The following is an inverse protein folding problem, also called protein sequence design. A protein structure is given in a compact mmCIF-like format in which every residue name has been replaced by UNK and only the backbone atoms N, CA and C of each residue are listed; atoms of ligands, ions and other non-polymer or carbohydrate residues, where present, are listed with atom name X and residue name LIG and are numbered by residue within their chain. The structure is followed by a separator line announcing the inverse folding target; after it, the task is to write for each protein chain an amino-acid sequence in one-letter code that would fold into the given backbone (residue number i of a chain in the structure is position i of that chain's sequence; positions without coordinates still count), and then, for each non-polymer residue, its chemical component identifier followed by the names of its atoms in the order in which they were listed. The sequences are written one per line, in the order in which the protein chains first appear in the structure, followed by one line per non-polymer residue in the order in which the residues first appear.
data_IF_520697773414
#
_entry.id   IF_520697773414
#
_cell.length_a   1.000
_cell.length_b   1.000
_cell.length_c   1.000
_cell.angle_alpha   90.00
_cell.angle_beta   90.00
_cell.angle_gamma   90.00
#
_symmetry.space_group_name_H-M   'P 1'
#
loop_
_entity.id
_entity.type
_entity.pdbx_description
1 polymer ?
#
# COMPACT_ATOMS: atom_id res chain seq x y z
N UNK A 1 -6.97 7.26 35.83
CA UNK A 1 -6.55 5.79 35.85
C UNK A 1 -5.62 5.07 34.90
N UNK A 2 -3.86 5.02 34.92
CA UNK A 2 -3.81 4.50 34.00
C UNK A 2 -3.37 2.64 33.66
N UNK A 3 -4.54 2.16 33.01
CA UNK A 3 -4.85 0.76 32.84
C UNK A 3 -3.61 0.61 32.60
N UNK A 4 -2.32 -0.10 32.91
CA UNK A 4 -1.39 -1.45 32.38
C UNK A 4 -1.89 -2.24 31.45
N UNK A 5 -0.86 -2.77 30.21
CA UNK A 5 -1.15 -3.75 29.38
C UNK A 5 -1.50 -5.20 30.20
N UNK A 6 -0.75 -5.65 31.03
CA UNK A 6 -0.81 -6.59 31.76
C UNK A 6 -2.01 -6.25 32.71
N UNK A 7 -2.76 -5.63 33.79
CA UNK A 7 -3.88 -5.96 33.85
C UNK A 7 -5.39 -6.08 32.75
N UNK A 8 -5.20 -5.27 32.27
CA UNK A 8 -6.14 -5.52 31.09
C UNK A 8 -6.09 -7.19 30.25
N UNK A 9 -5.01 -7.76 30.30
CA UNK A 9 -4.66 -8.99 29.78
C UNK A 9 -5.43 -10.26 31.17
N UNK A 10 -5.53 -9.87 32.62
CA UNK A 10 -5.51 -10.57 33.09
C UNK A 10 -7.16 -10.37 33.73
N UNK A 11 -7.28 -9.36 33.21
CA UNK A 11 -9.00 -9.03 33.50
C UNK A 11 -9.87 -9.48 32.60
N UNK A 12 -9.00 -9.61 31.51
CA UNK A 12 -10.28 -10.62 30.16
C UNK A 12 -9.46 -11.82 29.88
N UNK A 13 -8.90 -12.23 30.60
CA UNK A 13 -8.20 -13.76 30.90
C UNK A 13 -9.22 -14.66 31.59
N UNK A 14 -9.37 -14.22 32.98
CA UNK A 14 -10.60 -14.72 34.04
C UNK A 14 -11.73 -14.44 33.43
N UNK A 15 -12.57 -13.61 32.68
CA UNK A 15 -13.89 -13.58 32.05
C UNK A 15 -14.05 -14.92 31.29
N UNK A 16 -12.72 -15.08 30.30
CA UNK A 16 -13.11 -16.26 29.46
C UNK A 16 -12.97 -17.90 30.05
N UNK A 17 -12.26 -17.48 31.51
CA UNK A 17 -12.28 -19.13 32.14
C UNK A 17 -13.64 -19.10 33.26
N UNK A 18 -14.22 -18.78 33.22
CA UNK A 18 -15.72 -18.64 33.86
C UNK A 18 -17.10 -19.33 32.72
N UNK A 19 -16.71 -19.47 31.93
CA UNK A 19 -18.10 -20.14 30.80
C UNK A 19 -17.71 -21.20 30.61
N UNK A 20 -16.98 -21.83 30.66
CA UNK A 20 -16.45 -23.48 30.67
C UNK A 20 -17.58 -24.34 31.56
N UNK A 21 -18.12 -23.78 32.69
CA UNK A 21 -18.92 -24.97 33.24
C UNK A 21 -20.53 -24.68 33.33
N UNK A 22 -21.05 -24.69 31.75
CA UNK A 22 -22.58 -25.03 32.02
C UNK A 22 -22.45 -26.13 31.32
N UNK A 23 -23.76 -27.11 31.87
CA UNK A 23 -23.76 -28.97 30.75
C UNK A 23 -25.00 -28.38 29.94
N UNK A 24 -24.58 -28.41 28.72
CA UNK A 24 -25.37 -29.44 27.35
C UNK A 24 -26.82 -28.29 27.09
N UNK A 25 -26.66 -27.26 26.51
CA UNK A 25 -27.82 -27.08 25.33
C UNK A 25 -27.13 -27.31 24.08
N UNK A 26 -27.23 -28.84 23.60
CA UNK A 26 -26.48 -28.74 21.99
C UNK A 26 -28.14 -28.33 21.01
N UNK A 27 -27.97 -27.15 20.71
CA UNK A 27 -28.83 -26.72 19.84
C UNK A 27 -28.02 -25.74 19.16
N UNK A 28 -28.16 -25.65 17.77
CA UNK A 28 -27.65 -24.68 16.78
C UNK A 28 -26.81 -23.53 16.92
N UNK A 29 -25.33 -23.87 17.39
CA UNK A 29 -24.73 -22.47 16.87
C UNK A 29 -24.28 -23.13 15.08
N UNK A 30 -24.56 -22.22 14.66
CA UNK A 30 -24.13 -22.71 12.56
C UNK A 30 -22.99 -22.53 12.36
N UNK A 31 -22.61 -23.82 11.98
CA UNK A 31 -21.48 -24.47 11.38
C UNK A 31 -20.83 -23.41 10.55
N UNK A 32 -19.74 -22.97 11.26
CA UNK A 32 -18.44 -22.05 10.38
C UNK A 32 -19.05 -20.34 10.40
N UNK A 33 -18.76 -19.43 11.82
CA UNK A 33 -17.72 -18.38 11.41
C UNK A 33 -16.97 -18.59 10.12
N UNK A 34 -17.20 -18.16 9.02
CA UNK A 34 -16.61 -18.33 7.34
C UNK A 34 -15.17 -17.15 8.53
N UNK A 35 -14.11 -18.04 9.06
CA UNK A 35 -12.59 -17.39 9.53
C UNK A 35 -12.20 -16.20 8.16
N UNK A 36 -12.82 -14.97 8.30
CA UNK A 36 -11.99 -13.98 7.15
C UNK A 36 -10.79 -13.59 7.38
N UNK A 37 -9.98 -15.21 7.22
CA UNK A 37 -8.79 -15.11 7.22
C UNK A 37 -8.38 -14.34 6.20
N UNK A 38 -7.19 -13.18 6.68
CA UNK A 38 -6.07 -12.74 5.51
C UNK A 38 -5.93 -13.83 4.75
N UNK A 39 -6.53 -13.71 3.58
CA UNK A 39 -5.73 -14.80 1.96
C UNK A 39 -4.57 -14.50 1.53
N UNK A 40 -4.46 -13.08 1.51
CA UNK A 40 -2.95 -12.37 1.04
C UNK A 40 -2.47 -11.12 1.74
N UNK A 41 -0.84 -11.60 2.14
CA UNK A 41 0.16 -10.81 2.61
C UNK A 41 0.42 -9.78 1.23
N UNK A 42 0.59 -8.72 1.62
CA UNK A 42 1.87 -7.84 0.69
C UNK A 42 2.91 -6.96 1.67
N UNK A 43 4.06 -6.75 0.83
CA UNK A 43 5.33 -6.17 0.94
C UNK A 43 5.77 -5.06 0.67
N UNK A 44 5.98 -3.97 1.26
CA UNK A 44 6.56 -3.08 0.64
C UNK A 44 7.77 -2.92 0.30
N UNK A 45 8.37 -3.27 -1.01
CA UNK A 45 9.90 -3.41 -1.44
C UNK A 45 10.46 -2.27 -0.72
N UNK A 46 10.46 -1.03 -0.63
CA UNK A 46 11.18 -0.04 0.05
C UNK A 46 11.68 -0.40 1.59
N UNK A 47 10.93 -1.61 2.11
CA UNK A 47 11.67 -1.96 3.46
C UNK A 47 12.66 -2.64 3.48
N UNK A 48 13.12 -3.23 1.62
CA UNK A 48 14.04 -4.08 1.58
C UNK A 48 15.36 -3.30 0.81
N UNK A 49 15.26 -1.66 1.00
CA UNK A 49 16.03 -0.49 -0.11
C UNK A 49 17.59 -0.81 -0.51
N UNK A 50 17.89 -1.31 0.87
CA UNK A 50 19.16 -1.77 0.81
C UNK A 50 19.62 -2.85 0.55
N UNK A 51 18.91 -3.90 0.10
CA UNK A 51 19.58 -5.32 -0.55
C UNK A 51 18.51 -5.71 -1.77
N UNK A 52 17.47 -4.82 -2.09
CA UNK A 52 17.12 -4.86 -3.38
C UNK A 52 17.92 -4.81 -4.56
N UNK A 53 19.01 -3.35 -4.59
CA UNK A 53 19.65 -3.32 -6.00
C UNK A 53 20.66 -4.07 -5.86
N UNK A 54 21.33 -5.24 -4.40
CA UNK A 54 22.38 -6.13 -5.14
C UNK A 54 21.57 -6.99 -5.76
N UNK A 55 20.59 -7.95 -5.10
CA UNK A 55 19.88 -8.59 -5.72
C UNK A 55 18.76 -8.79 -6.00
N UNK A 56 17.59 -8.25 -6.77
CA UNK A 56 16.19 -8.02 -6.65
C UNK A 56 15.74 -9.41 -7.01
N UNK A 57 16.34 -10.63 -7.84
CA UNK A 57 15.43 -11.62 -8.08
C UNK A 57 15.79 -12.72 -6.28
N UNK A 58 16.59 -12.69 -5.90
CA UNK A 58 17.12 -13.41 -4.86
C UNK A 58 16.03 -12.83 -3.72
N UNK A 59 15.92 -11.62 -3.55
CA UNK A 59 15.20 -10.76 -2.35
C UNK A 59 13.85 -10.96 -2.72
N UNK A 60 13.28 -11.31 -4.00
CA UNK A 60 11.80 -11.21 -4.63
C UNK A 60 11.72 -13.12 -4.13
N UNK A 61 12.20 -13.89 -4.04
CA UNK A 61 12.39 -15.41 -4.45
C UNK A 61 12.35 -15.51 -2.63
N UNK A 62 12.88 -14.72 -1.50
CA UNK A 62 12.92 -14.66 -0.10
C UNK A 62 11.72 -14.19 0.25
N UNK A 63 11.28 -12.74 -0.22
CA UNK A 63 9.79 -12.55 0.34
C UNK A 63 8.83 -13.80 -0.12
N UNK A 64 8.68 -14.53 -1.21
CA UNK A 64 7.91 -15.27 -1.65
C UNK A 64 8.30 -16.87 -0.48
N UNK A 65 9.02 -16.96 0.02
CA UNK A 65 9.45 -18.19 0.83
C UNK A 65 9.06 -17.64 1.97
N UNK A 66 8.80 -16.34 2.23
CA UNK A 66 8.49 -15.94 4.10
C UNK A 66 7.09 -15.97 3.36
N UNK A 67 6.03 -16.44 2.47
CA UNK A 67 5.01 -16.66 2.16
C UNK A 67 4.10 -15.41 2.39
N UNK A 68 4.97 -13.86 1.65
CA UNK A 68 4.31 -12.84 1.23
C UNK A 68 3.25 -13.21 -0.40
N UNK A 69 2.06 -13.16 -0.68
CA UNK A 69 1.78 -13.15 -2.57
C UNK A 69 1.63 -11.67 -2.77
N UNK A 70 1.41 -10.67 -2.33
CA UNK A 70 1.40 -9.37 -2.80
C UNK A 70 3.06 -8.36 -2.70
N UNK A 71 2.80 -7.41 -3.68
CA UNK A 71 4.64 -6.71 -3.04
C UNK A 71 3.72 -5.27 -3.95
N UNK A 72 4.37 -4.01 -3.42
CA UNK A 72 4.15 -3.04 -3.49
C UNK A 72 5.88 -2.70 -4.27
N UNK A 73 6.26 -2.34 -5.42
CA UNK A 73 7.47 -1.95 -5.71
C UNK A 73 7.43 -0.72 -5.95
N UNK A 74 8.97 -0.26 -6.18
CA UNK A 74 9.53 1.22 -6.14
C UNK A 74 10.13 1.47 -6.95
N UNK A 75 10.45 2.92 -7.63
CA UNK A 75 11.09 3.00 -8.44
C UNK A 75 12.98 3.26 -7.65
N UNK A 76 13.83 2.11 -8.27
CA UNK A 76 15.04 2.10 -7.09
C UNK A 76 16.22 2.31 -8.98
N UNK A 77 17.08 1.91 -8.51
CA UNK A 77 18.26 2.64 -9.33
C UNK A 77 18.46 1.47 -10.68
N UNK A 78 17.90 0.70 -10.65
CA UNK A 78 17.61 -0.08 -12.09
C UNK A 78 15.75 -0.29 -12.69
N UNK A 79 15.46 0.78 -12.12
CA UNK A 79 13.83 1.22 -12.31
C UNK A 79 12.75 0.55 -11.57
N UNK A 80 11.36 0.70 -11.54
CA UNK A 80 10.26 0.13 -11.25
C UNK A 80 10.29 -1.23 -11.24
N UNK A 81 10.86 -1.87 -12.29
CA UNK A 81 11.26 -3.12 -12.44
C UNK A 81 12.29 -4.03 -12.31
N UNK A 82 13.21 -3.34 -11.79
CA UNK A 82 14.27 -4.04 -11.26
C UNK A 82 15.19 -4.36 -12.67
N UNK A 83 15.22 -4.07 -13.65
CA UNK A 83 16.06 -4.31 -14.80
C UNK A 83 15.47 -5.35 -15.40
N UNK A 84 14.02 -5.92 -14.96
CA UNK A 84 13.52 -6.98 -15.82
C UNK A 84 12.85 -6.43 -16.99
N UNK A 85 12.33 -5.53 -16.45
CA UNK A 85 11.29 -5.11 -18.17
C UNK A 85 9.66 -5.52 -17.27
N UNK A 86 9.00 -4.70 -17.83
CA UNK A 86 7.49 -4.95 -17.11
C UNK A 86 7.11 -6.46 -17.19
N UNK A 87 7.01 -7.11 -18.57
CA UNK A 87 6.49 -8.52 -19.02
C UNK A 87 7.44 -9.60 -18.25
N UNK A 88 9.14 -9.31 -18.03
CA UNK A 88 10.12 -10.42 -17.28
C UNK A 88 9.68 -10.22 -15.84
N UNK A 89 9.44 -8.98 -14.81
CA UNK A 89 9.04 -8.97 -13.84
C UNK A 89 8.16 -9.39 -13.20
N UNK A 90 6.69 -9.10 -14.02
CA UNK A 90 5.52 -9.91 -13.74
C UNK A 90 5.58 -11.55 -14.10
N UNK A 91 6.36 -11.50 -15.06
CA UNK A 91 6.18 -13.29 -15.41
C UNK A 91 7.04 -14.08 -13.77
N UNK A 92 7.99 -13.07 -13.40
CA UNK A 92 9.28 -13.48 -12.55
C UNK A 92 8.44 -13.62 -11.43
N UNK A 93 7.52 -12.50 -10.62
CA UNK A 93 6.50 -12.66 -9.62
C UNK A 93 5.53 -14.19 -9.77
N UNK A 94 5.15 -14.25 -11.20
CA UNK A 94 3.99 -15.31 -11.33
C UNK A 94 4.52 -16.32 -10.84
N UNK A 95 5.70 -16.89 -11.54
CA UNK A 95 6.73 -17.65 -11.01
C UNK A 95 7.15 -18.47 -9.53
N UNK A 96 6.97 -16.94 -8.69
CA UNK A 96 7.29 -17.14 -6.61
C UNK A 96 5.80 -17.42 -6.30
N UNK A 97 4.78 -16.91 -7.20
CA UNK A 97 3.35 -17.25 -7.04
C UNK A 97 3.18 -15.88 -6.17
N UNK A 98 3.38 -15.07 -6.79
CA UNK A 98 3.32 -13.93 -6.29
C UNK A 98 2.72 -12.72 -7.45
N UNK A 99 1.86 -11.34 -7.23
CA UNK A 99 1.86 -10.08 -7.89
C UNK A 99 2.23 -9.07 -6.78
N UNK A 100 1.99 -8.09 -8.15
CA UNK A 100 2.60 -6.73 -7.76
C UNK A 100 1.51 -6.02 -8.22
N UNK A 101 0.58 -5.30 -7.20
CA UNK A 101 -0.05 -4.35 -6.74
C UNK A 101 0.11 -3.03 -7.32
N UNK A 102 0.61 -2.59 -6.83
CA UNK A 102 1.35 -1.08 -6.90
C UNK A 102 2.56 -0.93 -7.10
N UNK A 103 3.23 0.17 -7.10
CA UNK A 103 4.34 0.72 -7.24
C UNK A 103 4.60 2.20 -6.58
N UNK A 104 5.81 2.85 -6.30
CA UNK A 104 6.14 4.40 -5.68
C UNK A 104 6.65 4.22 -7.20
N UNK A 105 6.59 5.73 -7.52
CA UNK A 105 7.38 6.12 -8.57
C UNK A 105 7.63 7.43 -8.36
N UNK A 106 8.64 8.30 -9.46
CA UNK A 106 8.93 9.57 -9.72
C UNK A 106 7.46 10.17 -11.22
N UNK A 107 6.76 11.09 -10.39
CA UNK A 107 5.51 11.65 -10.67
C UNK A 107 6.63 12.53 -12.43
N UNK A 108 7.34 12.61 -12.09
CA UNK A 108 7.55 14.15 -12.83
C UNK A 108 7.99 13.62 -14.33
N UNK A 109 8.76 12.19 -14.53
CA UNK A 109 9.34 11.93 -15.68
C UNK A 109 8.67 10.65 -16.09
N UNK A 110 8.52 10.78 -17.32
CA UNK A 110 7.85 9.61 -18.41
C UNK A 110 6.97 8.53 -17.88
N UNK A 111 6.20 9.74 -17.09
CA UNK A 111 5.10 8.77 -16.65
C UNK A 111 3.73 8.04 -17.13
N UNK A 112 3.50 8.50 -18.17
CA UNK A 112 2.54 8.35 -19.15
C UNK A 112 2.76 6.81 -19.77
N UNK A 113 4.33 6.42 -19.83
CA UNK A 113 4.79 5.40 -20.24
C UNK A 113 4.79 4.80 -18.84
N UNK A 114 5.19 4.80 -17.58
CA UNK A 114 5.02 4.55 -16.69
C UNK A 114 3.66 3.48 -16.21
N UNK A 115 3.03 4.52 -17.09
CA UNK A 115 1.54 3.90 -16.25
C UNK A 115 0.72 2.59 -17.58
N UNK A 116 1.76 3.10 -18.60
CA UNK A 116 1.40 2.54 -19.39
C UNK A 116 2.04 0.77 -19.03
N UNK A 117 3.28 0.46 -18.65
CA UNK A 117 3.86 -0.27 -18.44
C UNK A 117 3.27 -0.91 -17.14
N UNK A 118 2.92 -0.20 -16.09
CA UNK A 118 2.32 -0.49 -14.38
C UNK A 118 0.56 -1.57 -14.76
N UNK A 119 0.72 -0.75 -16.12
CA UNK A 119 -0.88 -1.49 -16.70
C UNK A 119 -0.27 -3.39 -17.29
N UNK A 120 0.32 -3.19 -18.05
CA UNK A 120 1.16 -4.45 -18.81
C UNK A 120 1.42 -5.65 -17.61
N UNK A 121 2.24 -4.80 -16.25
CA UNK A 121 2.76 -5.16 -15.28
C UNK A 121 1.27 -6.37 -14.46
N UNK A 122 -0.08 -5.44 -14.64
CA UNK A 122 -1.30 -5.66 -13.51
C UNK A 122 -1.35 -5.06 -12.67
N UNK A 123 -0.62 -3.81 -12.01
CA UNK A 123 -0.89 -3.07 -11.02
C UNK A 123 -2.04 -2.42 -11.35
N UNK A 124 -2.71 -2.32 -10.25
CA UNK A 124 -4.00 -1.78 -9.65
C UNK A 124 -3.87 0.05 -9.33
N UNK A 125 -2.23 0.29 -8.94
CA UNK A 125 -2.08 1.32 -8.56
C UNK A 125 -0.40 2.17 -9.26
N UNK A 126 -0.86 3.49 -9.62
CA UNK A 126 0.58 4.16 -9.48
C UNK A 126 0.68 4.92 -8.42
N UNK A 127 1.98 5.24 -7.48
CA UNK A 127 1.68 6.20 -6.20
C UNK A 127 2.75 6.62 -6.00
N UNK A 128 3.01 8.41 -5.53
CA UNK A 128 3.50 9.15 -5.71
C UNK A 128 4.23 9.00 -4.30
N UNK A 129 5.37 8.60 -3.80
CA UNK A 129 6.08 8.69 -2.71
C UNK A 129 5.86 9.81 -2.06
N UNK A 130 6.00 10.74 -2.35
CA UNK A 130 7.18 11.91 -1.86
C UNK A 130 6.70 13.37 -2.41
N UNK A 131 6.33 14.16 -1.74
CA UNK A 131 6.58 15.72 -2.07
C UNK A 131 7.22 16.65 -1.58
N UNK A 132 7.60 16.36 -0.20
CA UNK A 132 8.51 16.76 0.69
C UNK A 132 7.68 18.12 1.32
N UNK A 133 7.90 18.87 2.72
CA UNK A 133 7.25 19.61 3.69
C UNK A 133 7.67 21.10 2.39
N UNK A 134 6.17 21.44 2.04
CA UNK A 134 6.46 22.53 1.02
C UNK A 134 5.91 23.94 2.06
N UNK A 135 6.81 25.17 1.62
CA UNK A 135 6.56 26.17 2.15
C UNK A 135 4.92 26.96 2.47
N UNK A 136 4.88 26.86 1.59
CA UNK A 136 2.54 27.28 1.42
C UNK A 136 1.90 26.29 0.61
N UNK A 137 0.59 26.74 1.40
CA UNK A 137 -0.42 25.91 0.64
C UNK A 137 -0.58 25.77 -0.79
N UNK A 138 0.17 27.00 -1.38
CA UNK A 138 0.12 26.97 -2.98
C UNK A 138 0.54 25.92 -4.18
N UNK A 139 2.10 24.93 -3.32
CA UNK A 139 2.31 24.51 -3.22
C UNK A 139 1.52 22.87 -3.44
N UNK A 140 0.82 22.78 -2.24
CA UNK A 140 -0.10 21.46 -2.31
C UNK A 140 -1.25 21.81 -3.34
N UNK A 141 -1.67 22.97 -3.64
CA UNK A 141 -2.38 23.02 -4.77
C UNK A 141 -2.54 22.69 -6.12
N UNK A 142 -0.99 23.23 -6.38
CA UNK A 142 -0.24 23.04 -7.96
C UNK A 142 -0.22 21.42 -8.18
N UNK A 143 0.18 20.50 -6.52
CA UNK A 143 0.35 19.28 -6.65
C UNK A 143 -1.01 18.25 -6.53
N UNK A 144 -1.93 18.82 -6.13
CA UNK A 144 -3.34 18.08 -6.35
C UNK A 144 -3.76 18.50 -7.82
N UNK A 145 -3.68 19.83 -8.50
CA UNK A 145 -3.76 19.97 -9.66
C UNK A 145 -3.28 18.55 -10.80
N UNK A 146 -1.67 18.36 -9.87
CA UNK A 146 -0.91 17.84 -11.24
C UNK A 146 -1.66 16.35 -10.95
N UNK A 147 -1.92 15.72 -9.40
CA UNK A 147 -2.34 14.27 -9.54
C UNK A 147 -3.80 14.10 -10.18
N UNK A 148 -4.43 14.99 -10.64
CA UNK A 148 -6.02 14.74 -11.15
C UNK A 148 -4.94 14.62 -12.79
N UNK A 149 -3.84 15.71 -12.89
CA UNK A 149 -3.75 15.00 -14.48
C UNK A 149 -2.70 13.70 -14.40
N UNK A 150 -2.43 12.88 -13.24
CA UNK A 150 -1.60 11.80 -13.53
C UNK A 150 -2.82 10.73 -13.50
N UNK A 151 -3.59 11.50 -12.55
CA UNK A 151 -5.16 10.60 -12.42
C UNK A 151 -6.01 10.28 -13.71
N UNK A 152 -6.06 11.31 -14.83
CA UNK A 152 -6.23 10.74 -16.19
C UNK A 152 -5.96 10.21 -16.66
N UNK A 153 -3.85 10.28 -16.54
CA UNK A 153 -3.22 9.52 -17.34
C UNK A 153 -3.55 8.09 -17.07
N UNK A 154 -3.75 7.72 -15.85
CA UNK A 154 -3.60 6.05 -14.93
C UNK A 154 -4.91 5.10 -15.37
N UNK A 155 -6.02 6.46 -15.41
CA UNK A 155 -7.56 5.71 -16.03
C UNK A 155 -7.62 5.40 -17.51
N UNK A 156 -6.66 6.17 -18.45
CA UNK A 156 -6.50 5.54 -19.86
C UNK A 156 -6.21 4.52 -19.70
N UNK A 157 -5.66 3.69 -19.13
CA UNK A 157 -4.74 2.51 -19.03
C UNK A 157 -5.42 1.81 -17.83
N UNK A 158 -6.13 1.79 -17.35
CA UNK A 158 -7.40 0.99 -16.69
C UNK A 158 -6.90 0.87 -15.01
N UNK A 159 -5.77 1.78 -14.41
CA UNK A 159 -5.32 1.96 -13.44
C UNK A 159 -5.81 3.06 -12.70
N UNK A 160 -4.88 3.13 -11.12
CA UNK A 160 -5.39 4.19 -10.45
C UNK A 160 -3.81 5.30 -10.18
N UNK A 161 -4.48 6.69 -9.85
CA UNK A 161 -3.36 7.06 -9.08
C UNK A 161 -3.47 7.28 -7.77
N UNK A 162 -2.19 7.01 -6.71
CA UNK A 162 -2.47 7.58 -5.06
C UNK A 162 -1.30 8.26 -5.04
N UNK A 163 -1.24 8.83 -3.77
CA UNK A 163 -0.59 9.68 -3.18
C UNK A 163 -0.26 8.90 -1.68
N UNK A 164 0.84 8.90 -1.44
CA UNK A 164 1.67 8.10 -0.03
C UNK A 164 1.72 9.25 0.92
N UNK A 165 0.85 9.59 1.60
CA UNK A 165 1.11 10.81 2.61
C UNK A 165 2.60 10.55 3.76
N UNK A 166 2.94 11.16 3.95
CA UNK A 166 3.83 11.61 5.36
C UNK A 166 3.08 12.36 6.49
N UNK A 167 4.21 12.44 7.58
CA UNK A 167 4.00 13.33 8.41
C UNK A 167 3.83 14.76 8.13
N UNK A 168 4.46 15.43 7.30
CA UNK A 168 4.51 16.48 6.72
C UNK A 168 2.81 16.67 6.55
N UNK A 169 2.36 16.18 6.00
CA UNK A 169 0.82 16.35 5.68
C UNK A 169 0.13 16.27 6.24
N UNK A 170 0.10 16.20 7.87
CA UNK A 170 -0.51 16.28 9.05
C UNK A 170 -0.45 17.69 9.88
N UNK A 171 1.20 18.70 9.29
CA UNK A 171 1.32 19.57 9.52
C UNK A 171 0.71 21.07 8.84
N UNK A 172 0.33 21.76 10.23
CA UNK A 172 -0.72 22.55 9.44
C UNK A 172 -0.07 23.51 8.68
N UNK A 173 -0.41 24.50 7.66
CA UNK A 173 0.71 25.42 6.92
C UNK A 173 -0.68 26.61 6.44
N UNK A 174 -0.38 27.73 7.54
CA UNK A 174 -1.27 28.65 7.43
C UNK A 174 -2.46 27.79 7.85
N UNK A 175 -2.81 27.47 9.11
CA UNK A 175 -4.07 26.45 9.64
C UNK A 175 -4.68 25.61 9.25
N UNK A 176 -4.56 25.50 7.82
CA UNK A 176 -4.74 24.13 7.44
C UNK A 176 -3.99 22.97 6.81
N UNK A 177 -4.35 21.81 6.99
CA UNK A 177 -3.61 20.45 6.74
C UNK A 177 -3.62 20.40 5.64
N UNK A 178 -2.48 19.99 5.13
CA UNK A 178 -2.51 20.13 3.32
C UNK A 178 -2.57 18.79 3.05
N UNK A 179 -3.19 17.59 3.95
CA UNK A 179 -3.57 16.72 3.62
C UNK A 179 -5.45 16.85 3.05
N UNK A 180 -6.18 17.21 4.18
CA UNK A 180 -7.45 17.63 3.78
C UNK A 180 -7.45 18.89 2.52
N UNK A 181 -6.53 19.65 2.17
CA UNK A 181 -6.62 20.51 1.18
C UNK A 181 -6.72 19.93 -0.17
N UNK A 182 -4.99 18.89 -0.44
CA UNK A 182 -4.66 18.20 -0.97
C UNK A 182 -6.69 17.13 -1.61
N UNK A 183 -7.05 16.56 -0.29
CA UNK A 183 -8.15 15.59 -0.52
C UNK A 183 -9.73 16.10 -0.94
N UNK A 184 -9.74 17.86 -1.01
CA UNK A 184 -10.58 18.49 -0.42
C UNK A 184 -10.54 18.92 -3.02
N UNK A 185 -9.07 18.96 -2.97
CA UNK A 185 -9.18 19.61 -4.47
C UNK A 185 -8.84 18.35 -5.62
N UNK A 186 -8.69 16.89 -5.14
CA UNK A 186 -8.72 16.68 -6.08
C UNK A 186 -10.08 15.73 -5.98
N UNK A 187 -10.05 15.09 -7.63
CA UNK A 187 -11.15 14.22 -8.04
C UNK A 187 -11.13 12.77 -7.05
N UNK A 188 -12.04 12.17 -6.77
CA UNK A 188 -11.94 10.83 -6.42
C UNK A 188 -12.31 10.19 -6.87
N UNK A 189 -12.52 10.29 -7.81
CA UNK A 189 -12.70 9.05 -9.09
C UNK A 189 -11.14 8.60 -9.68
N UNK A 190 -10.29 9.88 -9.71
CA UNK A 190 -9.07 9.98 -9.88
C UNK A 190 -8.01 9.66 -9.26
N UNK A 191 -8.05 10.10 -7.96
CA UNK A 191 -6.88 9.99 -7.09
C UNK A 191 -7.38 9.58 -5.78
N UNK A 192 -6.60 8.64 -5.25
CA UNK A 192 -6.43 7.58 -3.69
C UNK A 192 -5.29 8.19 -2.96
N UNK A 193 -5.81 7.97 -1.70
CA UNK A 193 -4.69 8.69 -0.46
C UNK A 193 -4.20 7.45 0.20
#
# INVERSE_FOLDING_TARGET
MKHDRRTFIKEFGIAAAGLCFLPSCRSILPSNPATVGIKKIGLQLYTLRDDMPKDPKGILAQVAQAGYHQIESYEGSSGIWWGMGPKGFRQYLSDLGMEAVSAHCDIGKDFERKAEEAAEVGLKYLVCPWLGKQPNLDFYRKAAEDFNQKGEICRKYGIRFAYHNHAYSFEKVGGTYPQDLMMKETDPALVDF
#
